data_IF_825104028936
#
_entry.id   IF_825104028936
#
_cell.length_a   1.000
_cell.length_b   1.000
_cell.length_c   1.000
_cell.angle_alpha   90.00
_cell.angle_beta   90.00
_cell.angle_gamma   90.00
#
_symmetry.space_group_name_H-M   'P 1'
#
loop_
_entity.id
_entity.type
_entity.pdbx_description
1 polymer ?
#
# COMPACT_ATOMS: atom_id res chain seq x y z
N UNK A 1 -45.07 -7.09 -2.45
CA UNK A 1 -44.16 -7.54 -2.15
C UNK A 1 -43.19 -6.75 -0.91
N UNK A 2 -43.25 -5.20 -0.25
CA UNK A 2 -43.13 -4.55 0.33
C UNK A 2 -42.52 -4.74 1.37
N UNK A 3 -43.20 -6.27 2.39
CA UNK A 3 -43.04 -6.78 3.32
C UNK A 3 -42.07 -7.76 3.88
N UNK A 4 -40.81 -8.14 2.96
CA UNK A 4 -40.54 -9.54 2.76
C UNK A 4 -39.36 -8.73 2.83
N UNK A 5 -38.35 -9.56 3.74
CA UNK A 5 -36.95 -9.62 3.31
C UNK A 5 -36.43 -9.96 2.16
N UNK A 6 -34.79 -9.18 2.05
CA UNK A 6 -34.55 -9.55 0.50
C UNK A 6 -34.23 -10.60 0.00
N UNK A 7 -33.84 -11.74 1.28
CA UNK A 7 -33.49 -13.24 0.96
C UNK A 7 -34.70 -14.24 0.50
N UNK A 8 -36.19 -13.53 1.02
CA UNK A 8 -37.29 -14.21 1.11
C UNK A 8 -37.65 -14.26 -0.62
N UNK A 9 -37.47 -12.59 -0.75
CA UNK A 9 -37.56 -12.31 -2.20
C UNK A 9 -36.65 -13.10 -3.10
N UNK A 10 -35.65 -13.09 -2.89
CA UNK A 10 -34.97 -14.11 -4.04
C UNK A 10 -35.03 -15.33 -3.47
N UNK A 11 -35.19 -15.86 -3.16
CA UNK A 11 -35.68 -17.66 -2.75
C UNK A 11 -37.51 -17.12 -3.67
N UNK A 12 -37.91 -16.55 -3.76
CA UNK A 12 -39.17 -16.05 -4.91
C UNK A 12 -39.23 -16.33 -6.23
N UNK A 13 -38.10 -15.28 -6.14
CA UNK A 13 -37.41 -14.96 -7.77
C UNK A 13 -36.98 -16.44 -8.31
N UNK A 14 -35.93 -16.74 -7.71
CA UNK A 14 -35.53 -18.32 -7.78
C UNK A 14 -36.60 -19.50 -8.11
N UNK A 15 -37.72 -19.56 -7.22
CA UNK A 15 -38.58 -20.63 -7.24
C UNK A 15 -39.34 -20.58 -9.09
N UNK A 16 -39.66 -19.03 -9.10
CA UNK A 16 -39.87 -18.28 -10.36
C UNK A 16 -39.26 -18.53 -11.51
N UNK A 17 -37.80 -19.40 -11.32
CA UNK A 17 -36.82 -19.21 -12.38
C UNK A 17 -36.88 -18.27 -13.59
N UNK A 18 -37.17 -17.21 -13.10
CA UNK A 18 -36.74 -15.84 -13.75
C UNK A 18 -35.25 -15.21 -13.15
N UNK A 19 -34.38 -15.57 -14.19
CA UNK A 19 -32.81 -14.43 -13.96
C UNK A 19 -33.49 -13.33 -13.75
N UNK A 20 -33.88 -12.35 -14.47
CA UNK A 20 -34.06 -11.12 -14.45
C UNK A 20 -34.46 -10.41 -13.45
N UNK A 21 -35.69 -11.12 -12.57
CA UNK A 21 -36.38 -10.80 -11.71
C UNK A 21 -35.66 -11.21 -9.94
N UNK A 22 -34.33 -12.16 -10.45
CA UNK A 22 -33.54 -12.20 -9.72
C UNK A 22 -32.45 -11.11 -9.20
N UNK A 23 -32.22 -10.31 -10.64
CA UNK A 23 -31.13 -9.49 -10.46
C UNK A 23 -32.03 -8.27 -10.29
N UNK A 24 -33.58 -8.20 -10.43
CA UNK A 24 -34.16 -6.51 -9.60
C UNK A 24 -34.16 -6.78 -8.03
N UNK A 25 -33.84 -8.01 -7.46
CA UNK A 25 -34.22 -8.08 -6.14
C UNK A 25 -33.05 -8.04 -5.72
N UNK A 26 -31.76 -8.22 -6.40
CA UNK A 26 -30.25 -7.82 -6.16
C UNK A 26 -29.91 -6.30 -5.83
N UNK A 27 -30.15 -5.87 -7.33
CA UNK A 27 -29.98 -4.31 -7.57
C UNK A 27 -30.96 -3.36 -6.03
N UNK A 28 -32.14 -4.18 -6.05
CA UNK A 28 -33.02 -3.12 -5.01
C UNK A 28 -31.95 -3.11 -3.65
N UNK A 29 -31.64 -4.04 -3.31
CA UNK A 29 -30.92 -5.20 -2.01
C UNK A 29 -29.60 -3.95 -2.13
N UNK A 30 -29.21 -3.54 -3.14
CA UNK A 30 -27.67 -2.98 -3.13
C UNK A 30 -28.18 -1.50 -2.91
N UNK A 31 -29.23 -0.82 -3.47
CA UNK A 31 -29.30 0.50 -3.40
C UNK A 31 -29.92 0.70 -1.96
N UNK A 32 -30.76 -0.46 -1.19
CA UNK A 32 -30.73 -0.04 0.05
C UNK A 32 -29.83 -0.02 1.09
N UNK A 33 -28.60 -0.73 0.40
CA UNK A 33 -27.40 -0.52 1.18
C UNK A 33 -26.84 0.89 1.15
N UNK A 34 -26.88 1.35 0.17
CA UNK A 34 -26.28 3.24 0.17
C UNK A 34 -24.84 2.47 -0.06
N UNK A 35 -24.24 1.66 -0.44
CA UNK A 35 -22.99 1.72 -0.08
C UNK A 35 -22.06 1.13 1.07
N UNK A 36 -22.50 0.85 1.73
CA UNK A 36 -22.11 0.38 3.25
C UNK A 36 -22.16 -1.64 2.99
N UNK A 37 -20.24 -1.94 3.32
CA UNK A 37 -20.58 -3.56 3.27
C UNK A 37 -20.64 -4.13 4.48
N UNK A 38 -21.24 -4.83 4.16
CA UNK A 38 -22.05 -5.82 5.51
C UNK A 38 -22.85 -5.80 6.23
N UNK A 39 -24.05 -5.56 5.19
CA UNK A 39 -25.24 -5.60 5.54
C UNK A 39 -26.21 -6.64 3.90
N UNK A 40 -27.47 -6.92 4.15
CA UNK A 40 -28.56 -7.05 3.08
C UNK A 40 -27.90 -7.14 1.36
N UNK A 41 -27.06 -7.21 1.44
CA UNK A 41 -26.08 -7.23 -0.14
C UNK A 41 -25.24 -8.02 -0.37
N UNK A 42 -24.47 -8.33 0.75
CA UNK A 42 -23.20 -9.64 1.16
C UNK A 42 -24.39 -10.70 0.98
N UNK A 43 -25.21 -10.68 1.81
CA UNK A 43 -26.11 -12.14 2.65
C UNK A 43 -26.82 -12.07 1.09
N UNK A 44 -27.32 -11.54 0.08
CA UNK A 44 -27.96 -11.93 -1.45
C UNK A 44 -26.81 -12.04 -1.93
N UNK A 45 -25.33 -11.47 -2.36
CA UNK A 45 -24.42 -12.14 -3.30
C UNK A 45 -24.47 -13.67 -2.19
N UNK A 46 -24.22 -14.05 -0.88
CA UNK A 46 -23.87 -15.01 -0.95
C UNK A 46 -24.98 -16.11 -0.73
N UNK A 47 -26.20 -16.25 -0.64
CA UNK A 47 -27.24 -16.84 -1.39
C UNK A 47 -27.31 -17.21 -2.77
N UNK A 48 -27.09 -16.18 -3.20
CA UNK A 48 -26.84 -16.38 -5.11
C UNK A 48 -25.69 -17.15 -5.28
N UNK A 49 -24.66 -16.99 -4.59
CA UNK A 49 -23.60 -17.87 -5.10
C UNK A 49 -23.06 -19.35 -4.65
N UNK A 50 -24.44 -19.33 -3.17
CA UNK A 50 -24.13 -20.70 -2.95
C UNK A 50 -25.18 -21.72 -3.76
N UNK A 51 -25.97 -21.62 -4.79
CA UNK A 51 -26.75 -22.01 -5.91
C UNK A 51 -26.01 -22.77 -7.08
N UNK A 52 -26.39 -23.49 -7.29
CA UNK A 52 -26.37 -24.86 -8.22
C UNK A 52 -25.42 -24.13 -9.37
N UNK A 53 -24.51 -24.87 -10.30
CA UNK A 53 -23.94 -23.84 -11.58
C UNK A 53 -24.90 -23.62 -12.71
N UNK A 54 -25.66 -24.27 -12.71
CA UNK A 54 -26.81 -24.36 -14.03
C UNK A 54 -27.51 -22.96 -13.58
N UNK A 55 -28.01 -22.50 -12.30
CA UNK A 55 -28.36 -21.84 -11.99
C UNK A 55 -27.79 -19.99 -11.86
N UNK A 56 -26.51 -20.77 -10.82
CA UNK A 56 -25.65 -19.47 -11.21
C UNK A 56 -25.10 -18.82 -12.81
N UNK A 57 -25.15 -19.94 -13.57
CA UNK A 57 -24.30 -19.95 -15.09
C UNK A 57 -25.91 -18.76 -15.50
N UNK A 58 -27.09 -19.03 -15.67
CA UNK A 58 -28.23 -18.58 -16.07
C UNK A 58 -28.20 -16.75 -15.55
N UNK A 59 -27.74 -16.71 -14.21
CA UNK A 59 -27.73 -15.21 -13.83
C UNK A 59 -26.48 -14.45 -14.24
N UNK A 60 -25.87 -15.37 -14.67
CA UNK A 60 -23.93 -14.70 -15.02
C UNK A 60 -24.55 -14.15 -16.43
N UNK A 61 -25.20 -14.85 -17.33
CA UNK A 61 -25.59 -14.39 -18.76
C UNK A 61 -26.34 -12.98 -18.91
N UNK A 62 -27.35 -12.78 -17.60
CA UNK A 62 -28.45 -11.63 -17.76
C UNK A 62 -27.61 -10.00 -17.29
N UNK A 63 -26.88 -10.68 -16.07
CA UNK A 63 -25.77 -9.08 -15.84
C UNK A 63 -25.39 -8.57 -16.58
N UNK A 64 -24.68 -8.62 -18.26
CA UNK A 64 -23.92 -7.20 -18.83
C UNK A 64 -25.41 -6.44 -19.67
N UNK A 65 -26.43 -7.07 -20.21
CA UNK A 65 -27.31 -6.11 -20.35
C UNK A 65 -28.17 -4.91 -19.15
N UNK A 66 -27.72 -5.42 -17.55
CA UNK A 66 -28.29 -4.59 -16.61
C UNK A 66 -26.83 -4.00 -15.92
N UNK A 67 -25.64 -3.98 -16.70
CA UNK A 67 -24.04 -3.15 -16.49
C UNK A 67 -24.44 -2.27 -16.92
N UNK A 68 -24.68 -2.02 -18.53
CA UNK A 68 -24.72 -1.15 -19.58
C UNK A 68 -25.23 0.12 -19.08
N UNK A 69 -26.30 0.64 -18.33
CA UNK A 69 -26.96 1.24 -17.92
C UNK A 69 -26.63 1.66 -16.71
N UNK A 70 -25.85 0.98 -15.62
CA UNK A 70 -25.91 0.79 -14.41
C UNK A 70 -25.10 2.22 -13.85
N UNK A 71 -25.29 3.10 -12.98
CA UNK A 71 -24.43 3.69 -12.43
C UNK A 71 -23.15 3.65 -11.46
N UNK A 72 -22.04 4.26 -11.18
CA UNK A 72 -20.89 3.92 -10.73
C UNK A 72 -21.23 2.69 -9.49
N UNK A 73 -21.84 2.99 -8.49
CA UNK A 73 -21.65 2.07 -7.46
C UNK A 73 -22.92 0.84 -8.00
N UNK A 74 -23.45 1.21 -8.45
CA UNK A 74 -24.25 -0.22 -8.65
C UNK A 74 -23.77 -0.91 -9.84
N UNK A 75 -23.22 0.05 -11.04
CA UNK A 75 -22.31 -1.04 -11.46
C UNK A 75 -21.24 -1.72 -10.75
N UNK A 76 -20.37 -1.55 -9.95
CA UNK A 76 -19.13 -2.05 -9.37
C UNK A 76 -19.77 -3.33 -8.20
N UNK A 77 -21.11 -3.33 -7.96
CA UNK A 77 -21.80 -4.65 -7.52
C UNK A 77 -22.03 -5.03 -8.10
N UNK A 78 -22.80 -5.29 -9.17
CA UNK A 78 -22.60 -6.20 -10.75
C UNK A 78 -21.83 -6.61 -11.10
N UNK A 79 -20.62 -6.01 -11.58
CA UNK A 79 -19.44 -6.59 -11.66
C UNK A 79 -18.70 -7.70 -10.28
N UNK A 80 -18.83 -7.36 -8.83
CA UNK A 80 -18.78 -8.12 -8.21
C UNK A 80 -19.41 -9.43 -8.04
N UNK A 81 -20.81 -8.66 -8.00
CA UNK A 81 -21.67 -9.98 -8.29
C UNK A 81 -21.38 -10.90 -9.60
N UNK A 82 -21.12 -10.94 -10.41
CA UNK A 82 -20.85 -11.28 -11.43
C UNK A 82 -19.26 -12.36 -11.11
N UNK A 83 -18.63 -11.58 -10.50
CA UNK A 83 -17.22 -12.35 -9.87
C UNK A 83 -17.81 -13.71 -9.06
N UNK A 84 -18.53 -13.37 -8.46
CA UNK A 84 -19.02 -14.40 -6.93
C UNK A 84 -19.83 -14.95 -7.95
N UNK A 85 -20.29 -15.11 -8.70
CA UNK A 85 -21.41 -15.53 -9.36
C UNK A 85 -20.38 -16.96 -9.94
N UNK A 86 -19.04 -16.52 -10.51
CA UNK A 86 -18.84 -17.22 -12.33
C UNK A 86 -17.66 -18.14 -11.49
N UNK A 87 -17.38 -18.31 -9.97
CA UNK A 87 -16.55 -18.54 -9.49
C UNK A 87 -16.74 -20.55 -9.76
N UNK A 88 -15.83 -21.04 -10.02
CA UNK A 88 -15.64 -22.72 -10.84
C UNK A 88 -16.38 -22.83 -11.82
N UNK A 89 -16.70 -21.34 -12.82
CA UNK A 89 -17.72 -21.78 -14.04
C UNK A 89 -16.54 -22.01 -14.93
N UNK A 90 -16.42 -22.31 -16.36
CA UNK A 90 -15.87 -22.02 -17.53
C UNK A 90 -15.81 -20.96 -17.95
N UNK A 91 -14.62 -20.17 -17.74
CA UNK A 91 -14.66 -18.74 -19.07
C UNK A 91 -14.91 -17.46 -17.69
N UNK A 92 -14.31 -16.21 -18.02
CA UNK A 92 -14.04 -14.91 -17.58
C UNK A 92 -14.71 -14.18 -18.04
N UNK A 93 -16.56 -13.89 -17.50
CA UNK A 93 -17.45 -12.77 -17.55
C UNK A 93 -16.41 -12.29 -17.27
N UNK A 94 -17.02 -10.30 -17.84
CA UNK A 94 -16.80 -9.11 -17.78
C UNK A 94 -15.59 -8.76 -17.23
N UNK A 95 -13.89 -9.78 -17.63
CA UNK A 95 -13.05 -9.47 -17.22
C UNK A 95 -12.39 -7.77 -17.08
N UNK A 96 -12.91 -7.74 -18.77
CA UNK A 96 -12.12 -6.04 -19.28
C UNK A 96 -12.79 -5.29 -18.24
N UNK A 97 -13.91 -5.21 -17.70
CA UNK A 97 -14.80 -4.35 -16.82
C UNK A 97 -14.56 -3.93 -15.88
N UNK A 98 -14.28 -5.60 -15.12
CA UNK A 98 -13.67 -5.44 -13.97
C UNK A 98 -12.16 -5.04 -13.96
N UNK A 99 -11.40 -5.20 -14.74
CA UNK A 99 -10.08 -4.38 -14.86
C UNK A 99 -9.77 -2.70 -15.14
N UNK A 100 -10.79 -2.36 -15.66
CA UNK A 100 -11.51 -0.93 -15.51
C UNK A 100 -11.69 -0.59 -14.19
N UNK A 101 -12.92 -1.28 -13.73
CA UNK A 101 -13.53 -0.50 -12.44
C UNK A 101 -12.04 -0.65 -11.15
N UNK A 102 -11.52 -2.25 -11.40
CA UNK A 102 -10.23 -1.80 -10.52
C UNK A 102 -8.80 -0.57 -11.19
N UNK A 103 -9.12 -0.03 -12.05
CA UNK A 103 -8.23 1.14 -12.23
C UNK A 103 -8.92 2.54 -11.63
N UNK A 104 -9.81 2.54 -11.59
CA UNK A 104 -10.59 3.33 -10.34
C UNK A 104 -10.10 3.87 -9.37
N UNK A 105 -9.15 3.00 -8.86
CA UNK A 105 -8.84 2.78 -7.66
C UNK A 105 -7.09 3.28 -7.41
N UNK A 106 -6.58 3.38 -8.20
CA UNK A 106 -5.33 3.62 -8.97
C UNK A 106 -4.70 5.02 -8.18
N UNK A 107 -5.29 6.29 -8.11
CA UNK A 107 -4.96 7.59 -6.97
C UNK A 107 -5.79 7.63 -5.28
N UNK A 108 -6.49 6.27 -5.32
CA UNK A 108 -6.99 6.59 -3.99
C UNK A 108 -5.94 6.17 -2.98
N UNK A 109 -6.48 7.14 -1.47
CA UNK A 109 -5.58 6.22 -0.15
C UNK A 109 -6.01 4.52 0.36
N UNK A 110 -7.10 4.55 0.07
CA UNK A 110 -7.71 3.32 0.91
C UNK A 110 -8.25 3.21 0.01
N UNK A 111 -8.43 1.67 -0.43
CA UNK A 111 -9.27 0.93 -1.51
C UNK A 111 -10.62 0.66 -0.35
N UNK A 112 -11.82 1.25 -1.54
CA UNK A 112 -13.21 0.71 -0.79
C UNK A 112 -13.89 0.14 -1.69
N UNK A 113 -14.64 -0.77 -1.65
CA UNK A 113 -15.66 -1.69 -2.32
C UNK A 113 -15.44 -3.00 -2.72
N UNK A 114 -15.48 -3.36 -3.52
CA UNK A 114 -15.46 -4.95 -4.58
C UNK A 114 -13.86 -4.51 -5.53
N UNK A 115 -13.18 -3.67 -5.08
CA UNK A 115 -11.90 -3.51 -5.95
C UNK A 115 -10.66 -4.34 -5.34
N UNK A 116 -11.31 -4.93 -4.09
CA UNK A 116 -10.25 -5.88 -3.42
C UNK A 116 -10.60 -7.51 -4.37
N UNK A 117 -11.33 -7.56 -3.78
CA UNK A 117 -11.83 -8.66 -4.73
C UNK A 117 -11.41 -8.77 -6.13
N UNK A 118 -11.68 -7.62 -7.00
CA UNK A 118 -11.37 -7.72 -8.32
C UNK A 118 -9.82 -7.65 -8.54
N UNK A 119 -8.90 -7.10 -7.91
CA UNK A 119 -7.69 -7.64 -7.48
C UNK A 119 -6.87 -9.00 -7.20
N UNK A 120 -7.54 -9.53 -6.13
CA UNK A 120 -7.41 -11.23 -5.94
C UNK A 120 -7.98 -11.86 -6.77
N UNK A 121 -9.27 -11.68 -7.93
CA UNK A 121 -9.61 -12.23 -9.21
C UNK A 121 -8.08 -12.19 -10.34
N UNK A 122 -7.46 -11.16 -10.68
CA UNK A 122 -6.48 -11.10 -11.28
C UNK A 122 -5.44 -11.49 -11.11
N UNK A 123 -5.14 -11.70 -9.69
CA UNK A 123 -3.74 -12.68 -9.06
C UNK A 123 -4.15 -13.92 -9.48
N UNK A 124 -5.54 -14.17 -8.38
CA UNK A 124 -5.48 -15.91 -9.16
C UNK A 124 -5.40 -16.64 -10.32
N UNK A 125 -5.52 -15.71 -11.69
CA UNK A 125 -5.56 -15.50 -12.84
C UNK A 125 -3.92 -15.27 -13.16
N UNK A 126 -3.22 -15.22 -12.27
CA UNK A 126 -1.77 -14.91 -12.30
C UNK A 126 -1.42 -13.78 -13.45
N UNK A 127 -2.48 -12.60 -13.71
CA UNK A 127 -1.97 -11.47 -14.08
C UNK A 127 -1.74 -10.61 -13.15
N UNK A 128 -0.54 -9.16 -13.45
CA UNK A 128 -0.26 -8.57 -12.65
C UNK A 128 -1.13 -7.35 -12.74
N UNK A 129 -1.33 -6.78 -11.69
CA UNK A 129 -2.45 -5.48 -10.99
C UNK A 129 -1.38 -4.19 -11.93
N UNK A 130 -2.52 -3.37 -12.30
CA UNK A 130 -1.50 -1.56 -12.71
C UNK A 130 -0.79 -1.40 -12.09
N UNK A 131 0.50 -0.57 -11.79
CA UNK A 131 1.27 -0.34 -10.73
C UNK A 131 0.53 0.38 -9.91
N UNK A 132 0.05 1.36 -10.18
CA UNK A 132 -0.99 2.60 -9.57
C UNK A 132 -2.10 1.69 -8.51
N UNK A 133 -2.64 0.93 -8.87
CA UNK A 133 -3.60 -0.46 -8.17
C UNK A 133 -2.75 -1.01 -7.42
N UNK A 134 -1.55 -1.34 -7.49
CA UNK A 134 -1.09 -2.03 -6.63
C UNK A 134 -0.24 -1.19 -5.07
N UNK A 135 -0.03 -0.37 -5.84
CA UNK A 135 0.41 0.88 -4.78
C UNK A 135 -0.91 1.55 -3.95
N UNK A 136 -2.03 1.15 -4.38
CA UNK A 136 -3.62 1.83 -3.93
C UNK A 136 -3.77 0.31 -2.67
N UNK A 137 -3.62 -0.68 -2.92
CA UNK A 137 -3.55 -1.61 -2.00
C UNK A 137 -2.56 -2.15 -1.47
N UNK A 138 -1.22 -1.82 -1.61
CA UNK A 138 -0.61 -1.90 -0.34
C UNK A 138 -0.60 -0.68 0.67
N UNK A 139 -0.94 0.48 0.21
CA UNK A 139 -0.65 1.53 1.08
C UNK A 139 -2.55 1.24 2.08
N UNK A 140 -3.58 0.67 1.21
CA UNK A 140 -4.68 0.55 2.78
C UNK A 140 -4.38 -0.74 3.20
N UNK A 141 -3.38 -1.39 2.91
CA UNK A 141 -2.63 -2.83 4.08
C UNK A 141 -2.09 -2.32 5.22
N UNK A 142 -1.44 -1.30 4.87
CA UNK A 142 -0.66 -0.72 5.76
C UNK A 142 -1.80 0.03 7.43
N UNK A 143 -2.72 0.41 6.70
CA UNK A 143 -3.94 1.11 7.72
C UNK A 143 -4.22 0.08 9.20
N UNK A 144 -4.08 0.29 10.11
CA UNK A 144 -4.37 -0.11 11.75
C UNK A 144 -5.22 -1.48 11.44
N UNK A 145 -6.26 -1.28 10.82
CA UNK A 145 -7.85 -1.97 10.80
C UNK A 145 -8.06 -2.86 9.25
N UNK A 146 -6.79 -2.49 8.34
CA UNK A 146 -6.96 -3.43 6.97
C UNK A 146 -6.99 -4.27 7.39
N UNK A 147 -8.28 -4.98 6.83
CA UNK A 147 -8.30 -6.53 6.52
C UNK A 147 -7.83 -6.91 5.20
N UNK A 148 -6.93 -6.45 4.33
CA UNK A 148 -6.37 -6.73 3.44
C UNK A 148 -4.72 -7.01 3.34
N UNK A 149 -4.39 -7.40 4.49
CA UNK A 149 -2.64 -7.45 4.72
C UNK A 149 -2.16 -8.56 3.85
N UNK A 150 -3.42 -10.21 3.54
CA UNK A 150 -2.61 -11.06 2.93
C UNK A 150 -3.07 -10.78 1.42
N UNK A 151 -4.01 -10.34 0.89
CA UNK A 151 -3.85 -9.62 -0.47
C UNK A 151 -2.75 -8.96 -0.70
N UNK A 152 -2.57 -7.99 -0.25
CA UNK A 152 -1.17 -7.03 -0.22
C UNK A 152 0.13 -7.67 -0.17
N UNK A 153 0.43 -9.07 0.25
CA UNK A 153 1.11 -9.34 0.39
C UNK A 153 1.82 -10.49 -0.94
N UNK A 154 0.63 -10.70 -1.08
CA UNK A 154 0.47 -11.45 -2.91
C UNK A 154 1.20 -10.71 -4.07
N UNK A 155 0.71 -8.81 -3.57
CA UNK A 155 1.59 -7.69 -4.86
C UNK A 155 3.06 -8.13 -4.15
N UNK A 156 3.50 -8.34 -4.71
CA UNK A 156 5.17 -8.46 -5.04
C UNK A 156 6.05 -7.44 -6.13
N UNK A 157 5.19 -7.02 -7.15
CA UNK A 157 5.54 -6.07 -7.82
C UNK A 157 4.62 -4.83 -8.47
N UNK A 158 5.00 -3.76 -8.55
CA UNK A 158 6.35 -3.03 -8.82
C UNK A 158 7.17 -3.23 -7.42
N UNK A 159 8.72 -3.31 -7.36
CA UNK A 159 9.54 -3.34 -5.73
C UNK A 159 8.78 -2.26 -4.71
N UNK A 160 8.58 -1.37 -5.43
CA UNK A 160 8.19 -0.02 -4.53
C UNK A 160 6.54 0.58 -5.01
N UNK A 161 6.15 1.13 -4.64
CA UNK A 161 4.70 1.70 -4.95
C UNK A 161 5.36 2.89 -5.66
N UNK A 162 4.47 3.16 -6.80
CA UNK A 162 4.56 4.51 -7.89
C UNK A 162 4.18 5.38 -6.75
N UNK A 163 4.26 6.78 -7.39
CA UNK A 163 3.56 7.77 -6.70
C UNK A 163 4.56 8.75 -6.10
N UNK A 164 5.63 8.41 -5.85
CA UNK A 164 6.74 9.18 -4.90
C UNK A 164 8.20 9.31 -6.42
N UNK A 165 8.63 10.67 -6.30
CA UNK A 165 10.01 10.76 -7.11
C UNK A 165 10.67 10.03 -6.89
N UNK A 166 11.02 9.75 -5.08
CA UNK A 166 12.44 9.29 -5.52
C UNK A 166 12.28 7.30 -5.46
N UNK A 167 10.55 7.07 -5.07
CA UNK A 167 10.88 5.20 -5.39
C UNK A 167 10.84 4.86 -7.28
N UNK A 168 10.08 5.69 -7.45
CA UNK A 168 10.08 5.65 -9.23
C UNK A 168 11.69 5.80 -10.02
N UNK A 169 12.08 6.86 -9.40
CA UNK A 169 13.62 6.89 -9.40
C UNK A 169 14.72 5.61 -9.13
N UNK A 170 14.47 5.11 -8.25
CA UNK A 170 14.97 3.85 -7.92
C UNK A 170 14.91 2.40 -8.18
N UNK A 171 13.04 2.83 -8.61
CA UNK A 171 12.68 1.57 -9.48
C UNK A 171 13.57 1.28 -11.05
N UNK A 172 13.43 2.62 -11.45
CA UNK A 172 14.47 3.49 -12.71
C UNK A 172 15.53 2.68 -12.77
N UNK A 173 16.33 3.18 -12.00
CA UNK A 173 17.70 2.74 -11.81
C UNK A 173 18.22 1.09 -11.86
N UNK A 174 17.49 0.46 -11.09
CA UNK A 174 17.39 -0.83 -10.77
C UNK A 174 17.06 -1.88 -12.07
N UNK A 175 16.75 -1.44 -13.06
CA UNK A 175 16.34 -2.15 -14.38
C UNK A 175 17.41 -2.14 -14.80
N UNK A 176 18.59 -1.02 -14.96
CA UNK A 176 20.13 -0.95 -15.47
C UNK A 176 21.20 -1.67 -14.64
N UNK A 177 20.34 -2.08 -13.56
CA UNK A 177 21.81 -3.03 -12.49
C UNK A 177 21.30 -4.15 -12.13
N UNK A 178 22.52 -4.99 -11.24
CA UNK A 178 22.23 -6.27 -11.17
C UNK A 178 21.10 -6.70 -10.33
N UNK A 179 20.46 -7.89 -10.55
CA UNK A 179 19.63 -8.02 -9.78
C UNK A 179 19.52 -8.03 -8.34
N UNK A 180 20.79 -8.19 -7.78
CA UNK A 180 20.67 -7.73 -6.34
C UNK A 180 20.60 -6.70 -5.65
N UNK A 181 20.10 -5.47 -6.45
CA UNK A 181 19.20 -4.33 -5.90
C UNK A 181 18.19 -4.61 -5.83
N UNK A 182 17.31 -5.33 -6.88
CA UNK A 182 15.87 -5.77 -6.89
C UNK A 182 15.74 -6.19 -5.70
N UNK A 183 16.51 -7.03 -4.98
CA UNK A 183 16.12 -8.11 -3.79
C UNK A 183 16.51 -7.32 -2.63
N UNK A 184 17.63 -6.22 -2.67
CA UNK A 184 17.74 -4.87 -2.06
C UNK A 184 16.30 -4.28 -0.94
N UNK A 185 15.89 -3.91 -2.24
CA UNK A 185 14.71 -3.16 -2.16
C UNK A 185 13.57 -3.88 -1.89
N UNK A 186 13.41 -4.72 -2.28
CA UNK A 186 12.31 -5.89 -1.42
C UNK A 186 12.63 -5.90 0.02
N UNK A 187 13.95 -6.21 0.63
CA UNK A 187 14.78 -6.51 1.57
C UNK A 187 14.06 -5.33 2.82
N UNK A 188 14.75 -4.12 1.92
CA UNK A 188 14.23 -2.72 2.52
C UNK A 188 13.19 -2.41 2.69
N UNK A 189 12.18 -3.30 2.46
CA UNK A 189 10.66 -3.09 1.93
C UNK A 189 10.07 -3.73 3.74
N UNK A 190 10.52 -4.94 4.44
CA UNK A 190 10.30 -5.72 5.42
C UNK A 190 10.54 -5.16 6.21
N UNK A 191 11.94 -3.90 6.55
CA UNK A 191 11.76 -3.39 7.99
C UNK A 191 10.69 -2.69 8.49
N UNK A 192 9.74 -3.77 9.05
CA UNK A 192 8.59 -2.79 9.66
C UNK A 192 8.89 -2.95 11.28
N UNK A 193 9.65 -3.61 11.85
CA UNK A 193 10.23 -3.43 13.52
C UNK A 193 10.40 -1.97 13.74
N UNK A 194 10.69 -2.16 14.94
CA UNK A 194 11.31 -0.82 15.30
C UNK A 194 13.01 -0.20 15.51
N UNK A 195 13.65 -1.47 15.19
CA UNK A 195 14.41 -1.70 14.69
C UNK A 195 15.02 -2.55 14.13
N UNK A 196 16.27 -2.85 13.16
CA UNK A 196 16.43 -4.11 12.53
C UNK A 196 16.97 -5.48 13.40
N UNK A 197 16.17 -6.72 12.81
CA UNK A 197 16.80 -7.94 14.18
C UNK A 197 18.20 -8.21 13.31
N UNK A 198 18.97 -9.05 13.90
CA UNK A 198 19.84 -9.48 14.04
C UNK A 198 20.15 -10.28 12.53
N UNK A 199 19.00 -11.00 12.37
CA UNK A 199 18.55 -11.80 10.89
C UNK A 199 18.53 -11.30 10.13
N UNK A 200 17.23 -10.03 10.02
CA UNK A 200 17.57 -8.72 9.29
C UNK A 200 18.84 -8.26 8.61
N UNK A 201 19.59 -8.11 9.57
CA UNK A 201 20.72 -7.25 9.41
C UNK A 201 21.73 -8.24 8.43
N UNK A 202 21.76 -9.72 9.27
CA UNK A 202 22.99 -10.39 8.61
C UNK A 202 22.44 -10.92 7.05
N UNK A 203 21.16 -10.87 6.59
CA UNK A 203 20.60 -10.40 5.35
C UNK A 203 20.78 -9.14 4.41
N UNK A 204 20.56 -8.25 4.99
CA UNK A 204 21.18 -7.13 4.38
C UNK A 204 22.46 -7.11 3.94
N UNK A 205 23.58 -7.22 5.03
CA UNK A 205 24.44 -7.19 4.63
C UNK A 205 24.95 -8.01 3.74
N UNK A 206 24.45 -9.67 3.59
CA UNK A 206 25.23 -10.14 2.24
C UNK A 206 24.20 -9.64 1.06
N UNK A 207 23.57 -8.92 1.27
CA UNK A 207 22.96 -8.23 -0.06
C UNK A 207 23.73 -6.84 -0.43
N UNK A 208 24.57 -6.23 0.68
CA UNK A 208 25.27 -5.36 0.34
C UNK A 208 26.65 -5.57 0.14
N UNK A 209 27.27 -6.49 0.48
CA UNK A 209 28.55 -7.53 0.22
C UNK A 209 28.42 -7.47 -1.60
N UNK A 210 27.18 -8.25 -2.10
CA UNK A 210 27.00 -8.13 -3.23
C UNK A 210 26.78 -7.20 -4.20
N UNK A 211 26.79 -5.88 -3.74
CA UNK A 211 26.66 -4.73 -4.17
C UNK A 211 28.03 -3.61 -4.12
N UNK A 212 28.67 -3.74 -2.89
CA UNK A 212 29.57 -3.06 -2.72
C UNK A 212 29.31 -1.52 -2.14
N UNK A 213 29.35 -1.45 -0.57
CA UNK A 213 28.92 -0.50 0.09
C UNK A 213 29.36 1.21 -0.47
N UNK A 214 30.25 1.29 -1.29
CA UNK A 214 30.26 2.69 -1.45
C UNK A 214 29.39 2.90 -2.75
N UNK A 215 29.06 2.08 -3.48
CA UNK A 215 28.45 1.65 -4.70
C UNK A 215 26.64 1.80 -4.11
N UNK A 216 26.46 0.85 -2.80
CA UNK A 216 25.44 1.13 -2.48
C UNK A 216 25.07 3.32 -1.76
N UNK A 217 25.97 3.35 -1.27
CA UNK A 217 25.70 4.44 -0.49
C UNK A 217 25.24 5.25 -1.52
N UNK A 218 26.41 5.66 -2.90
CA UNK A 218 26.66 6.98 -3.72
C UNK A 218 24.53 6.63 -4.26
N UNK A 219 24.32 5.48 -4.35
CA UNK A 219 22.88 5.52 -5.44
C UNK A 219 22.03 6.09 -4.39
N UNK A 220 21.86 5.69 -3.08
CA UNK A 220 21.21 5.46 -1.74
C UNK A 220 20.77 7.38 -1.43
N UNK A 221 22.09 8.03 -1.47
CA UNK A 221 21.73 9.28 -1.05
C UNK A 221 21.18 10.26 -1.97
N UNK A 222 21.72 9.57 -3.60
CA UNK A 222 20.75 10.28 -4.29
C UNK A 222 18.62 9.90 -4.27
N UNK A 223 18.59 8.82 -3.83
CA UNK A 223 17.26 8.43 -3.21
C UNK A 223 16.71 9.16 -2.57
N UNK A 224 17.37 9.49 -1.17
CA UNK A 224 17.27 9.83 -0.12
C UNK A 224 17.14 11.35 -0.57
N UNK A 225 18.03 11.83 -1.50
CA UNK A 225 17.24 13.86 -1.71
C UNK A 225 16.07 14.06 -2.21
N UNK A 226 15.45 12.92 -2.96
CA UNK A 226 14.14 12.50 -4.03
C UNK A 226 12.97 12.40 -2.70
N UNK A 227 13.14 12.60 -1.61
CA UNK A 227 11.98 11.88 -0.43
C UNK A 227 11.85 12.77 0.22
N UNK A 228 10.17 12.61 -0.12
CA UNK A 228 9.03 14.06 0.34
C UNK A 228 9.05 15.11 -0.32
N UNK A 229 9.91 15.00 -2.04
CA UNK A 229 9.37 15.98 -2.59
C UNK A 229 7.78 15.57 -3.12
N UNK A 230 7.13 16.68 -4.03
CA UNK A 230 5.34 16.76 -4.41
C UNK A 230 5.60 15.31 -5.44
N UNK A 231 4.25 14.68 -4.75
CA UNK A 231 4.10 13.28 -5.76
C UNK A 231 4.19 13.49 -7.32
N UNK A 232 4.55 12.00 -7.52
CA UNK A 232 4.57 12.37 -8.98
C UNK A 232 3.08 11.90 -9.97
N UNK A 233 2.41 11.16 -8.81
CA UNK A 233 0.85 10.69 -8.96
C UNK A 233 -0.05 11.11 -7.65
N UNK A 234 -0.79 12.40 -8.38
CA UNK A 234 -1.89 12.91 -7.54
C UNK A 234 -2.81 12.23 -6.86
N UNK A 235 -3.24 12.16 -5.63
CA UNK A 235 -3.61 11.23 -4.71
C UNK A 235 -5.14 11.50 -5.01
N UNK A 236 -6.38 11.16 -4.73
CA UNK A 236 -8.01 11.67 -4.77
C UNK A 236 -7.64 11.30 -3.28
N UNK A 237 -8.13 12.93 -2.38
CA UNK A 237 -8.64 12.92 -1.33
C UNK A 237 -10.29 13.18 -0.60
N UNK A 238 -10.11 11.36 -0.79
CA UNK A 238 -11.48 10.31 -0.67
C UNK A 238 -12.08 11.23 1.17
N UNK A 239 -11.29 11.42 2.00
CA UNK A 239 -11.68 12.19 3.41
C UNK A 239 -11.53 13.24 3.29
N UNK A 240 -12.37 14.35 3.69
CA UNK A 240 -11.89 15.99 4.15
C UNK A 240 -10.68 16.29 5.00
N UNK A 241 -10.05 17.03 4.10
CA UNK A 241 -8.75 17.14 5.19
C UNK A 241 -7.75 16.40 5.42
N UNK A 242 -7.81 15.10 4.84
CA UNK A 242 -6.47 14.16 4.74
C UNK A 242 -5.38 14.79 3.83
N UNK A 243 -4.28 14.56 4.39
CA UNK A 243 -3.48 15.34 3.67
C UNK A 243 -2.62 14.59 2.88
N UNK A 244 -3.08 13.39 2.49
CA UNK A 244 -1.99 12.27 1.97
C UNK A 244 -1.09 12.64 0.73
N UNK A 245 -1.83 13.47 -0.05
CA UNK A 245 -0.19 14.22 -0.80
C UNK A 245 0.76 14.55 -0.20
N UNK A 246 0.58 15.25 0.99
CA UNK A 246 2.03 15.85 1.88
C UNK A 246 2.37 14.14 2.49
N UNK A 247 1.59 13.87 2.82
CA UNK A 247 2.41 12.21 3.54
C UNK A 247 2.84 11.27 2.70
N UNK A 248 4.08 10.67 3.55
CA UNK A 248 4.99 10.00 2.54
C UNK A 248 3.96 8.66 2.33
N UNK A 249 4.39 7.86 1.39
CA UNK A 249 4.00 6.24 1.18
C UNK A 249 4.08 5.10 2.52
N UNK A 250 3.10 5.04 3.16
CA UNK A 250 3.37 4.40 3.98
C UNK A 250 4.07 2.92 3.63
N UNK A 251 3.83 2.43 2.61
CA UNK A 251 4.63 0.86 2.47
C UNK A 251 6.13 1.32 1.81
N UNK A 252 6.07 2.42 1.00
CA UNK A 252 7.25 2.65 0.49
C UNK A 252 8.39 3.73 1.85
N UNK A 253 7.65 3.60 2.94
CA UNK A 253 8.49 4.19 4.11
C UNK A 253 8.63 3.26 4.80
N UNK A 254 8.82 2.11 4.50
CA UNK A 254 8.89 0.68 5.42
C UNK A 254 10.60 0.47 4.28
N UNK A 255 10.58 1.02 3.01
CA UNK A 255 12.13 0.77 2.50
C UNK A 255 12.89 2.17 2.59
N UNK A 256 12.62 3.16 2.41
CA UNK A 256 13.41 4.01 3.41
C UNK A 256 13.88 3.69 4.64
N UNK A 257 12.86 3.32 5.55
CA UNK A 257 13.76 2.87 6.44
C UNK A 257 14.75 1.21 6.55
N UNK A 258 14.18 0.92 6.16
CA UNK A 258 15.38 -0.21 5.65
C UNK A 258 16.69 0.32 4.91
N UNK A 259 16.42 0.92 4.12
CA UNK A 259 17.69 1.79 3.49
C UNK A 259 18.03 2.74 4.41
N UNK A 260 18.04 3.46 5.36
CA UNK A 260 18.78 4.13 6.44
C UNK A 260 19.45 2.99 7.39
N UNK A 261 18.83 1.86 7.64
CA UNK A 261 19.47 0.66 8.25
C UNK A 261 20.60 -0.10 7.72
N UNK A 262 20.19 0.07 6.20
CA UNK A 262 21.93 -0.46 5.12
C UNK A 262 22.69 0.28 5.31
N UNK A 263 22.49 1.79 5.23
CA UNK A 263 23.38 2.28 5.27
C UNK A 263 24.38 2.75 6.58
N UNK A 264 23.20 2.63 7.85
CA UNK A 264 24.11 2.26 9.05
C UNK A 264 25.28 1.19 9.09
N UNK A 265 25.01 -0.02 8.09
CA UNK A 265 26.15 -0.64 7.97
C UNK A 265 27.59 -0.60 6.96
N UNK A 266 27.65 0.49 6.13
CA UNK A 266 28.61 1.32 5.49
C UNK A 266 29.79 1.60 6.04
N UNK A 267 29.85 2.03 7.92
CA UNK A 267 30.60 2.79 8.00
C UNK A 267 30.87 4.45 7.76
N UNK A 268 31.39 4.94 8.85
CA UNK A 268 30.92 6.47 8.95
C UNK A 268 31.67 7.32 7.58
N UNK A 269 30.38 8.41 7.17
CA UNK A 269 30.50 8.80 6.17
C UNK A 269 29.99 10.59 6.10
N UNK A 270 30.51 11.09 5.96
CA UNK A 270 29.44 12.79 5.86
C UNK A 270 28.49 12.62 4.87
N UNK A 271 28.78 12.70 3.96
CA UNK A 271 27.55 12.56 2.90
C UNK A 271 26.71 11.97 3.29
N UNK A 272 26.66 10.62 4.33
CA UNK A 272 25.89 9.71 4.64
C UNK A 272 24.99 10.27 5.98
N UNK A 273 25.95 11.27 6.70
CA UNK A 273 25.28 12.08 8.00
C UNK A 273 24.29 13.03 7.92
N UNK A 274 25.03 13.54 6.61
CA UNK A 274 24.24 15.07 6.06
C UNK A 274 23.12 14.57 5.86
N UNK A 275 22.40 13.60 4.84
CA UNK A 275 21.94 13.09 3.87
C UNK A 275 20.68 11.98 5.35
N UNK A 276 20.98 11.86 6.25
CA UNK A 276 20.15 11.38 7.43
C UNK A 276 19.56 12.07 8.07
N UNK A 277 20.28 13.31 8.46
CA UNK A 277 19.57 14.07 9.02
C UNK A 277 18.68 15.38 8.06
N UNK A 278 18.74 15.43 7.08
CA UNK A 278 17.74 16.20 5.94
C UNK A 278 16.70 15.05 5.89
N UNK A 279 17.01 13.65 5.72
CA UNK A 279 15.65 12.95 5.99
C UNK A 279 14.54 12.95 6.79
N UNK A 280 15.48 13.45 8.42
CA UNK A 280 14.83 13.57 9.44
C UNK A 280 14.22 14.59 9.59
N UNK A 281 14.55 15.78 8.93
CA UNK A 281 14.22 17.37 8.72
C UNK A 281 12.50 16.67 7.58
N UNK A 282 12.83 16.27 6.64
CA UNK A 282 11.72 15.19 5.82
C UNK A 282 10.79 14.92 6.60
N UNK A 283 11.10 13.73 7.14
CA UNK A 283 9.86 12.94 7.80
C UNK A 283 9.14 13.69 9.21
N UNK A 284 9.65 14.62 9.66
CA UNK A 284 8.93 15.60 11.13
C UNK A 284 8.65 16.82 10.46
N UNK A 285 8.88 17.17 9.03
CA UNK A 285 8.34 18.51 8.28
C UNK A 285 6.39 18.48 9.06
N UNK A 286 6.11 19.42 9.68
CA UNK A 286 4.78 19.24 10.03
C UNK A 286 3.72 19.57 8.93
N UNK A 287 2.71 18.82 8.90
CA UNK A 287 1.55 18.42 8.60
C UNK A 287 0.63 19.36 8.94
N UNK A 288 -0.54 20.21 8.41
CA UNK A 288 -1.41 21.43 9.52
C UNK A 288 -2.65 19.54 9.58
N UNK A 289 -2.94 19.64 11.05
CA UNK A 289 -3.82 18.80 11.99
C UNK A 289 -3.32 17.65 11.28
N UNK A 290 -2.72 17.30 11.00
CA UNK A 290 -2.12 15.92 11.23
C UNK A 290 -0.45 15.24 11.67
N UNK A 291 0.39 16.16 11.77
CA UNK A 291 1.70 15.82 12.68
C UNK A 291 2.38 15.72 11.69
N UNK A 292 3.79 15.52 12.09
CA UNK A 292 4.82 14.68 11.45
C UNK A 292 4.52 13.94 9.69
N UNK A 293 4.77 13.99 8.99
CA UNK A 293 4.75 13.23 7.66
C UNK A 293 5.10 11.79 7.89
N UNK A 294 6.27 11.47 8.76
CA UNK A 294 6.46 10.00 9.02
C UNK A 294 7.42 9.51 10.06
N UNK A 295 6.80 9.81 11.33
CA UNK A 295 8.16 9.67 12.40
C UNK A 295 8.84 8.54 12.57
N UNK A 296 8.53 7.63 11.96
CA UNK A 296 9.36 6.39 12.38
C UNK A 296 10.10 6.25 11.11
N UNK A 297 10.43 7.03 9.93
CA UNK A 297 10.88 7.06 9.07
C UNK A 297 12.51 8.02 9.68
N UNK A 298 12.07 9.15 10.52
CA UNK A 298 13.02 10.13 11.28
C UNK A 298 13.10 9.12 12.28
N UNK A 299 12.90 8.92 13.42
CA UNK A 299 13.12 7.72 14.18
C UNK A 299 14.75 6.38 13.66
N UNK A 300 13.99 5.77 12.37
CA UNK A 300 15.39 5.16 11.43
C UNK A 300 16.42 5.83 10.88
N UNK A 301 16.28 7.00 11.20
CA UNK A 301 17.67 8.05 10.17
C UNK A 301 18.04 8.16 11.93
N UNK A 302 17.71 8.76 12.34
CA UNK A 302 18.77 8.99 14.17
C UNK A 302 18.98 7.58 14.40
N UNK A 303 18.60 6.35 14.30
CA UNK A 303 19.12 5.57 14.64
C UNK A 303 20.29 4.99 13.55
N UNK A 304 20.19 5.45 12.53
CA UNK A 304 21.33 4.90 11.41
C UNK A 304 22.88 6.19 11.97
N UNK A 305 22.10 7.32 12.05
CA UNK A 305 23.20 8.28 12.76
C UNK A 305 23.92 8.03 13.92
N UNK A 306 22.77 7.68 14.94
CA UNK A 306 23.66 7.19 16.33
C UNK A 306 24.82 5.87 15.46
N UNK A 307 24.45 4.83 14.96
CA UNK A 307 25.05 3.82 14.58
C UNK A 307 26.38 4.29 14.03
N UNK A 308 26.25 4.64 13.09
CA UNK A 308 27.06 5.02 11.94
C UNK A 308 28.84 6.20 12.99
N UNK A 309 28.42 6.69 13.82
CA UNK A 309 29.21 7.47 14.72
C UNK A 309 30.02 8.21 14.00
N UNK A 310 31.25 8.64 14.47
CA UNK A 310 32.36 9.90 13.81
C UNK A 310 31.63 10.80 14.16
N UNK A 311 33.12 11.79 13.70
CA UNK A 311 32.53 13.46 14.21
C UNK A 311 30.85 13.99 13.30
N UNK A 312 31.23 13.59 11.68
CA UNK A 312 30.32 14.28 10.70
C UNK A 312 28.52 13.84 11.81
N UNK A 313 28.46 12.24 11.97
CA UNK A 313 27.18 11.99 12.55
C UNK A 313 26.94 12.95 14.32
N UNK A 314 27.70 12.77 14.40
CA UNK A 314 27.42 13.18 16.29
C UNK A 314 27.44 15.32 15.75
N UNK A 315 28.04 15.76 14.79
CA UNK A 315 28.04 17.31 14.60
C UNK A 315 26.04 17.14 14.00
N UNK A 316 25.86 16.33 13.66
CA UNK A 316 24.44 16.32 12.48
C UNK A 316 22.84 16.17 13.41
N UNK A 317 24.05 15.26 14.32
CA UNK A 317 22.97 14.87 15.84
C UNK A 317 22.30 16.37 16.49
N UNK A 318 23.67 17.44 16.71
CA UNK A 318 23.36 18.54 17.43
C UNK A 318 22.65 19.41 16.60
N UNK A 319 22.67 19.75 15.56
CA UNK A 319 22.00 20.41 14.67
C UNK A 319 20.58 19.97 14.90
N UNK A 320 20.37 18.67 14.95
CA UNK A 320 19.21 18.60 15.21
C UNK A 320 18.04 18.43 16.32
N UNK A 321 18.81 18.43 17.44
CA UNK A 321 18.61 19.31 18.71
C UNK A 321 18.09 20.47 18.97
N UNK A 322 18.98 21.02 18.00
CA UNK A 322 18.27 22.71 18.07
C UNK A 322 17.37 23.00 17.26
N UNK A 323 16.89 22.13 16.06
CA UNK A 323 15.98 22.18 15.31
C UNK A 323 15.16 21.73 15.01
N UNK A 324 14.96 20.56 16.27
CA UNK A 324 13.65 19.46 15.92
C UNK A 324 12.56 19.73 17.40
N UNK A 325 11.71 20.25 17.34
CA UNK A 325 10.32 20.09 18.28
C UNK A 325 9.70 19.23 18.53
N UNK A 326 9.99 18.25 17.44
CA UNK A 326 9.00 17.15 17.77
C UNK A 326 9.42 16.33 18.93
N UNK A 327 8.90 15.96 20.42
CA UNK A 327 9.26 15.78 21.52
C UNK A 327 9.92 14.08 21.59
N UNK A 328 9.30 12.64 21.11
CA UNK A 328 9.49 11.76 20.86
C UNK A 328 11.07 11.25 20.16
N UNK A 329 11.09 12.04 19.20
CA UNK A 329 12.29 12.13 17.81
C UNK A 329 13.39 12.85 19.00
N UNK A 330 13.34 13.82 19.29
CA UNK A 330 14.33 14.68 20.22
C UNK A 330 14.77 13.81 21.63
N UNK A 331 14.09 13.12 22.17
CA UNK A 331 14.27 12.30 23.10
C UNK A 331 15.44 11.06 22.73
N UNK A 332 14.92 10.58 21.50
CA UNK A 332 16.18 9.75 20.53
C UNK A 332 17.15 10.43 20.21
N UNK A 333 17.45 11.69 19.72
CA UNK A 333 19.04 12.80 19.02
C UNK A 333 19.54 12.70 20.64
N UNK A 334 18.97 12.90 21.10
CA UNK A 334 19.53 13.80 22.84
C UNK A 334 19.98 12.23 23.70
N UNK A 335 19.59 11.06 23.57
CA UNK A 335 19.85 9.58 24.12
C UNK A 335 21.16 9.25 22.98
N UNK A 336 21.06 9.47 21.71
CA UNK A 336 22.46 8.79 20.79
C UNK A 336 23.58 9.79 20.94
N UNK A 337 23.46 11.15 21.15
CA UNK A 337 24.09 12.41 21.41
C UNK A 337 25.12 12.08 22.73
N UNK A 338 24.31 10.70 24.26
CA UNK A 338 25.19 10.58 25.02
C UNK A 338 25.65 9.37 25.15
N UNK A 339 25.80 8.63 24.37
CA UNK A 339 25.90 7.56 23.46
C UNK A 339 27.01 7.89 22.96
N UNK A 340 26.97 8.67 21.86
CA UNK A 340 28.33 9.01 20.96
C UNK A 340 29.35 9.39 22.18
N UNK A 341 29.19 10.47 22.86
CA UNK A 341 29.99 11.15 23.97
C UNK A 341 30.85 10.66 25.24
N UNK A 342 30.20 9.44 24.68
CA UNK A 342 30.51 8.23 25.94
C UNK A 342 31.44 7.12 25.32
N UNK A 343 31.91 7.06 24.11
CA UNK A 343 32.64 6.17 23.28
C UNK A 343 33.96 6.80 23.25
N UNK A 344 35.29 6.67 23.58
CA UNK A 344 36.59 6.48 23.67
C UNK A 344 36.81 6.91 21.97
N UNK A 345 37.74 8.11 22.04
CA UNK A 345 38.34 8.44 20.56
C UNK A 345 38.86 7.83 19.77
#
# INVERSE_FOLDING_TARGET
MSGLRYGERVDLALAAGDPEAVLDVAMAACEACRGFPGMVWDEVVEQLAGQPAGTRTRLVAVIPARLAPAPGGLRDALLYLSLRLSHGLPGEMLAAERREALGRVADCWQVFGPAAAFAEAELDAGRPLPPAVAAALRRDAEGRFSSRKALAARVTEPVLNVGEQWAETAMADILALRPVWRDLLAHATTARALRPTATWERTGRALLDGIGPGVFRARTLGWLALAGRPRTLTLRQDFRDAPVNELLDPFNANALRGLTWLLACTGPDGETATALGALVDTALRRVPHHGPRHPRVASSAVYALDRIGGPDARAELRRLVESIAHRTTLRQIEAALARQESQPQ
#
